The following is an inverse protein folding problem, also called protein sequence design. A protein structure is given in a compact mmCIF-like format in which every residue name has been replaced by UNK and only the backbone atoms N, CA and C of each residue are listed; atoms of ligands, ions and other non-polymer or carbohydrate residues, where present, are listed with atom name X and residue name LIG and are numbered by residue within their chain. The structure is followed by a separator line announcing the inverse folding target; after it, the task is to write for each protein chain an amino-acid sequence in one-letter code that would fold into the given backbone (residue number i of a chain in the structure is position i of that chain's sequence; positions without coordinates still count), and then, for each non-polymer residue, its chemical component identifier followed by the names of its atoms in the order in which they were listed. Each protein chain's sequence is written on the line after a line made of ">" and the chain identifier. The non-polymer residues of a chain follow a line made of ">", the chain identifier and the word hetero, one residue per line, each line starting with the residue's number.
data_IF_056403291391
#
_entry.id   IF_056403291391
#
_cell.length_a   1.000
_cell.length_b   1.000
_cell.length_c   1.000
_cell.angle_alpha   90.00
_cell.angle_beta   90.00
_cell.angle_gamma   90.00
#
_symmetry.space_group_name_H-M   'P 1'
#
loop_
_entity.id
_entity.type
_entity.pdbx_description
1 polymer ?
#
# COMPACT_ATOMS: atom_id res chain seq x y z
N UNK A 1 -18.66 8.29 11.96
CA UNK A 1 -17.19 9.19 12.36
C UNK A 1 -16.84 9.46 10.64
N UNK A 2 -16.44 10.87 11.13
CA UNK A 2 -16.02 11.28 9.62
C UNK A 2 -14.12 11.10 9.31
N UNK A 3 -13.90 10.34 9.26
CA UNK A 3 -12.38 10.04 8.55
C UNK A 3 -12.68 10.51 7.50
N UNK A 4 -11.10 10.85 6.43
CA UNK A 4 -11.02 10.62 5.07
C UNK A 4 -10.01 9.60 4.81
N UNK A 5 -9.70 8.72 5.66
CA UNK A 5 -8.47 7.84 5.51
C UNK A 5 -8.54 7.01 6.74
N UNK A 6 -8.12 5.53 6.21
CA UNK A 6 -8.08 4.47 7.12
C UNK A 6 -6.55 3.71 6.86
N UNK A 7 -5.81 3.71 7.83
CA UNK A 7 -4.69 2.67 7.81
C UNK A 7 -5.22 1.65 8.49
N UNK A 8 -4.18 0.66 7.72
CA UNK A 8 -5.04 -1.17 8.33
C UNK A 8 -3.95 -1.67 8.00
N UNK A 9 -3.50 -2.06 9.13
CA UNK A 9 -2.10 -3.14 9.39
C UNK A 9 -2.78 -4.60 9.00
N UNK A 10 -2.44 -5.28 8.34
CA UNK A 10 -2.99 -6.56 7.61
C UNK A 10 -2.77 -7.55 7.81
N UNK A 11 -1.76 -7.79 9.23
CA UNK A 11 -1.01 -9.05 9.35
C UNK A 11 -1.33 -10.31 8.68
N UNK A 12 -1.74 -11.38 9.06
CA UNK A 12 -1.86 -12.43 7.68
C UNK A 12 -3.07 -12.66 7.17
N UNK A 13 -3.40 -11.35 7.05
CA UNK A 13 -5.10 -10.98 6.51
C UNK A 13 -4.66 -10.34 5.65
N UNK A 14 -4.18 -10.03 4.64
CA UNK A 14 -3.77 -9.10 3.73
C UNK A 14 -5.19 -9.14 2.54
N UNK A 15 -5.66 -10.38 2.25
CA UNK A 15 -6.99 -9.94 1.66
C UNK A 15 -8.26 -8.88 2.32
N UNK A 16 -7.91 -9.07 3.25
CA UNK A 16 -9.28 -7.87 3.84
C UNK A 16 -9.70 -6.57 3.80
N UNK A 17 -7.63 -6.09 3.05
CA UNK A 17 -8.00 -4.95 2.13
C UNK A 17 -8.87 -4.73 1.10
N UNK A 18 -9.62 -5.73 0.10
CA UNK A 18 -10.48 -5.80 -0.75
C UNK A 18 -11.56 -6.03 -0.20
N UNK A 19 -11.78 -6.18 0.80
CA UNK A 19 -13.20 -6.33 1.89
C UNK A 19 -13.25 -4.67 2.26
N UNK A 20 -12.49 -4.18 2.87
CA UNK A 20 -12.45 -2.39 2.99
C UNK A 20 -12.91 -2.04 2.18
N UNK A 21 -11.88 -1.96 1.56
CA UNK A 21 -11.85 -1.09 0.07
C UNK A 21 -12.94 -0.91 -0.75
N UNK A 22 -13.94 -2.69 -0.44
CA UNK A 22 -15.51 -2.47 -1.28
C UNK A 22 -16.44 -1.56 -0.43
N UNK A 23 -15.79 -1.87 1.05
CA UNK A 23 -16.62 -1.28 1.69
C UNK A 23 -17.10 0.49 1.95
N UNK A 24 -16.11 1.22 1.61
CA UNK A 24 -15.48 2.40 1.69
C UNK A 24 -15.40 3.16 0.97
N UNK A 25 -15.70 4.37 1.38
CA UNK A 25 -15.06 5.53 0.00
C UNK A 25 -13.86 6.60 1.10
N UNK A 26 -13.00 5.71 2.11
CA UNK A 26 -11.81 6.26 2.55
C UNK A 26 -10.83 6.17 1.91
N UNK A 27 -10.02 6.87 2.41
CA UNK A 27 -8.55 6.74 1.77
C UNK A 27 -8.31 5.19 2.15
N UNK A 28 -7.96 4.37 1.48
CA UNK A 28 -7.20 3.07 2.26
C UNK A 28 -5.74 3.09 1.96
N UNK A 29 -5.23 3.11 3.31
CA UNK A 29 -3.63 2.65 3.54
C UNK A 29 -3.42 1.32 3.79
N UNK A 30 -2.88 0.51 3.10
CA UNK A 30 -2.32 -1.10 3.24
C UNK A 30 -1.03 -1.13 4.13
N UNK A 31 -1.22 -1.76 4.94
CA UNK A 31 0.46 -1.95 5.80
C UNK A 31 0.73 -3.84 6.53
N UNK A 32 1.68 -4.12 5.74
CA UNK A 32 2.12 -5.34 6.78
C UNK A 32 3.29 -5.75 5.93
N UNK A 33 4.54 -5.97 6.32
CA UNK A 33 5.38 -6.77 4.95
C UNK A 33 5.77 -5.84 3.96
N UNK A 34 5.41 -4.27 4.03
CA UNK A 34 5.66 -4.02 2.26
C UNK A 34 7.09 -3.49 2.49
N UNK A 35 7.90 -4.30 1.17
CA UNK A 35 9.17 -4.00 1.19
C UNK A 35 9.76 -4.06 -0.22
N UNK A 36 9.02 -4.35 -1.60
CA UNK A 36 9.80 -4.13 -2.71
C UNK A 36 8.17 -4.64 -3.68
N UNK A 37 8.54 -4.22 -4.73
CA UNK A 37 7.08 -4.30 -5.79
C UNK A 37 6.11 -5.26 -5.86
N UNK A 38 6.25 -6.83 -5.23
CA UNK A 38 5.59 -7.88 -5.08
C UNK A 38 4.26 -7.00 -4.33
N UNK A 39 4.84 -7.34 -2.88
CA UNK A 39 3.80 -6.33 -1.76
C UNK A 39 3.16 -5.28 -2.16
N UNK A 40 4.15 -4.18 -2.75
CA UNK A 40 3.23 -2.68 -3.65
C UNK A 40 1.84 -3.74 -3.96
N UNK A 41 2.05 -4.27 -5.24
CA UNK A 41 1.26 -4.59 -6.34
C UNK A 41 0.16 -5.45 -5.61
N UNK A 42 0.34 -6.20 -4.61
CA UNK A 42 -0.42 -7.22 -4.31
C UNK A 42 -1.34 -6.18 -3.36
N UNK A 43 -1.27 -5.13 -2.49
CA UNK A 43 -2.07 -4.65 -1.93
C UNK A 43 -3.03 -3.60 -2.98
N UNK A 44 -2.34 -2.90 -4.30
CA UNK A 44 -2.65 -2.43 -5.21
C UNK A 44 -4.03 -3.28 -5.56
N UNK A 45 -3.74 -4.22 -5.91
CA UNK A 45 -4.51 -5.19 -6.30
C UNK A 45 -5.61 -5.56 -6.07
N UNK A 46 -5.61 -5.50 -4.32
CA UNK A 46 -6.39 -5.50 -3.15
C UNK A 46 -7.32 -3.85 -3.32
N UNK A 47 -7.16 -3.34 -4.18
CA UNK A 47 -7.67 -1.77 -3.72
C UNK A 47 -7.27 -0.68 -2.87
N UNK A 48 -6.13 -1.00 -2.35
CA UNK A 48 -5.58 -0.01 -1.75
C UNK A 48 -5.21 1.22 -2.29
N UNK A 49 -5.45 2.35 -1.72
CA UNK A 49 -4.91 3.32 -2.46
C UNK A 49 -3.35 3.77 -2.03
N UNK A 50 -3.43 3.74 -1.23
CA UNK A 50 -1.25 4.02 -0.86
C UNK A 50 -1.08 2.25 0.30
N UNK A 51 0.49 2.68 0.42
CA UNK A 51 0.85 1.54 1.35
C UNK A 51 1.56 1.90 2.49
N UNK A 52 2.04 1.53 3.54
CA UNK A 52 2.78 2.11 4.61
C UNK A 52 4.01 1.12 4.58
N UNK A 53 5.46 1.85 4.91
CA UNK A 53 6.37 0.89 5.07
C UNK A 53 6.71 0.68 6.69
N UNK A 54 7.04 -0.49 7.38
CA UNK A 54 7.05 -0.38 8.48
C UNK A 54 7.93 -0.49 9.99
N UNK A 55 9.55 -1.55 8.76
CA UNK A 55 10.59 -1.78 9.21
C UNK A 55 11.40 -0.16 9.45
N UNK A 56 12.37 0.08 10.58
CA UNK A 56 12.67 1.47 10.66
C UNK A 56 13.54 1.55 9.60
N UNK A 57 12.84 2.05 8.44
CA UNK A 57 13.94 2.80 7.36
C UNK A 57 14.38 4.60 7.87
N UNK A 58 15.06 3.81 8.76
CA UNK A 58 16.43 4.90 8.92
C UNK A 58 16.81 5.85 8.11
N UNK A 59 16.89 5.34 6.59
CA UNK A 59 17.43 5.94 5.03
C UNK A 59 16.27 6.18 4.71
N UNK A 60 15.41 7.27 4.29
CA UNK A 60 14.71 7.33 3.52
C UNK A 60 14.89 7.27 1.95
N UNK A 61 16.40 7.33 1.89
CA UNK A 61 16.91 6.85 0.64
C UNK A 61 17.91 5.43 0.52
N UNK A 62 16.88 4.67 1.65
CA UNK A 62 17.76 3.35 1.78
C UNK A 62 16.95 2.33 0.49
N UNK A 63 17.41 1.27 0.30
CA UNK A 63 17.01 0.38 -0.69
C UNK A 63 15.42 -0.09 -0.52
N UNK A 64 14.75 -0.33 0.45
CA UNK A 64 13.47 -0.63 0.52
C UNK A 64 12.89 0.87 0.40
N UNK A 65 12.97 2.30 0.74
CA UNK A 65 11.93 2.90 0.10
C UNK A 65 11.87 3.42 -1.23
N UNK A 66 13.32 2.99 -1.80
CA UNK A 66 13.81 3.41 -3.69
C UNK A 66 13.25 2.01 -4.07
N UNK A 67 12.57 0.65 -3.80
CA UNK A 67 11.82 0.03 -4.47
C UNK A 67 10.32 0.06 -4.35
N UNK A 68 9.84 0.61 -3.06
CA UNK A 68 8.20 0.88 -2.68
C UNK A 68 7.87 1.99 -3.59
N UNK A 69 9.01 3.10 -3.61
CA UNK A 69 8.69 4.12 -4.76
C UNK A 69 8.66 3.83 -6.08
N UNK A 70 9.55 3.11 -6.72
CA UNK A 70 9.89 2.51 -7.75
C UNK A 70 8.49 1.95 -8.38
N UNK A 71 8.02 1.03 -7.64
CA UNK A 71 7.06 0.01 -7.85
C UNK A 71 5.24 0.74 -7.80
N UNK A 72 5.48 1.83 -7.08
CA UNK A 72 4.30 2.78 -7.01
C UNK A 72 4.31 3.29 -8.55
N UNK A 73 5.66 3.85 -8.82
CA UNK A 73 5.67 4.46 -10.57
C UNK A 73 5.25 3.74 -11.45
N UNK A 74 5.62 2.64 -11.62
CA UNK A 74 5.30 1.63 -12.23
C UNK A 74 3.65 1.60 -12.42
N UNK A 75 3.12 0.91 -11.69
CA UNK A 75 1.79 0.95 -11.55
C UNK A 75 0.56 1.94 -12.29
N UNK A 76 1.27 3.54 -11.82
CA UNK A 76 0.55 4.67 -11.61
C UNK A 76 0.70 5.11 -13.54
N UNK A 77 2.10 4.66 -13.83
CA UNK A 77 2.37 4.23 -15.37
C UNK A 77 1.35 3.62 -16.28
N UNK A 78 1.28 2.21 -16.03
CA UNK A 78 0.38 1.04 -16.07
C UNK A 78 -1.22 2.12 -16.09
N UNK A 79 -1.77 2.46 -15.03
CA UNK A 79 -3.28 2.63 -15.30
C UNK A 79 -3.32 4.22 -16.23
N UNK A 80 -2.48 4.71 -16.69
CA UNK A 80 -2.42 5.74 -17.38
C UNK A 80 -2.27 5.71 -19.16
N UNK A 81 -1.72 4.32 -19.49
CA UNK A 81 -1.49 4.00 -20.19
C UNK A 81 -2.73 3.07 -21.37
#
# INVERSE_FOLDING_TARGET
>A
AGADAIHIDAMDSEAVIADVAAATDLFVIANNEVRDWRSVREYIEFGADAVSVGRPSRRPDGPVMAAVADALAELTTEQTA
#
